data_IF_926044042991
#
_entry.id   IF_926044042991
#
_cell.length_a   1.000
_cell.length_b   1.000
_cell.length_c   1.000
_cell.angle_alpha   90.00
_cell.angle_beta   90.00
_cell.angle_gamma   90.00
#
_symmetry.space_group_name_H-M   'P 1'
#
loop_
_entity.id
_entity.type
_entity.pdbx_description
1 polymer ?
#
# COMPACT_ATOMS: atom_id res chain seq x y z
N UNK A 1 11.76 -17.42 -21.49
CA UNK A 1 11.98 -16.03 -20.89
C UNK A 1 11.60 -15.70 -19.64
N UNK A 2 12.61 -14.73 -20.10
CA UNK A 2 13.55 -14.09 -18.67
C UNK A 2 12.83 -12.68 -18.59
N UNK A 3 12.71 -12.00 -17.17
CA UNK A 3 12.75 -10.32 -17.37
C UNK A 3 13.67 -10.06 -15.66
N UNK A 4 14.22 -8.85 -16.46
CA UNK A 4 15.47 -8.11 -15.06
C UNK A 4 14.35 -6.77 -14.59
N UNK A 5 14.12 -7.02 -13.14
CA UNK A 5 14.11 -6.07 -12.25
C UNK A 5 15.23 -5.92 -11.26
N UNK A 6 15.50 -4.26 -11.16
CA UNK A 6 16.45 -3.72 -10.55
C UNK A 6 17.98 -5.14 -10.94
N UNK A 7 18.64 -5.76 -10.14
CA UNK A 7 19.65 -6.33 -10.19
C UNK A 7 19.41 -7.48 -10.32
N UNK A 8 17.90 -7.82 -10.52
CA UNK A 8 17.70 -9.32 -10.24
C UNK A 8 16.84 -9.88 -11.44
N UNK A 9 16.93 -11.01 -12.05
CA UNK A 9 16.74 -12.23 -12.99
C UNK A 9 15.56 -12.67 -12.78
N UNK A 10 14.28 -12.81 -13.00
CA UNK A 10 13.41 -13.47 -12.71
C UNK A 10 12.68 -14.16 -14.17
N UNK A 11 12.57 -15.34 -13.62
CA UNK A 11 12.42 -16.38 -14.72
C UNK A 11 11.84 -17.64 -14.28
N UNK A 12 11.49 -18.93 -15.07
CA UNK A 12 11.42 -20.37 -14.43
C UNK A 12 12.42 -21.10 -13.73
N UNK A 13 13.68 -20.77 -14.39
CA UNK A 13 15.48 -21.05 -13.97
C UNK A 13 15.54 -20.30 -13.06
N UNK A 14 15.15 -19.34 -12.39
CA UNK A 14 15.67 -18.35 -11.00
C UNK A 14 14.44 -18.63 -10.10
N UNK A 15 15.76 -18.31 -8.68
CA UNK A 15 14.73 -18.60 -7.05
C UNK A 15 12.98 -17.49 -7.69
N UNK A 16 12.69 -17.89 -6.87
CA UNK A 16 11.15 -16.65 -6.66
C UNK A 16 11.65 -15.65 -5.90
N UNK A 17 10.89 -14.51 -6.77
CA UNK A 17 11.20 -13.26 -6.48
C UNK A 17 9.76 -12.82 -5.25
N UNK A 18 10.28 -12.57 -3.88
CA UNK A 18 9.24 -12.19 -3.04
C UNK A 18 8.62 -10.76 -2.87
N UNK A 19 7.67 -10.36 -2.60
CA UNK A 19 7.34 -9.21 -3.00
C UNK A 19 6.42 -8.75 -1.12
N UNK A 20 7.30 -8.59 -0.26
CA UNK A 20 6.12 -8.04 0.95
C UNK A 20 5.29 -6.88 0.53
N UNK A 21 4.14 -7.20 1.06
CA UNK A 21 2.76 -6.40 0.34
C UNK A 21 2.14 -5.47 1.83
N UNK A 22 2.47 -4.46 2.26
CA UNK A 22 2.20 -2.74 2.81
C UNK A 22 0.70 -2.59 2.12
N UNK A 23 0.11 -2.10 1.44
CA UNK A 23 -0.82 -1.24 0.66
C UNK A 23 -1.56 -0.52 2.00
N UNK A 24 -2.63 -0.30 2.74
CA UNK A 24 -3.29 0.11 3.56
C UNK A 24 -2.64 0.39 4.55
N UNK A 25 -2.19 -1.16 5.11
CA UNK A 25 -1.69 -1.60 6.17
C UNK A 25 -0.59 -0.65 7.41
N UNK A 26 -0.54 0.51 6.56
CA UNK A 26 0.34 1.97 7.38
C UNK A 26 -1.02 2.21 7.95
N UNK A 27 -2.41 2.12 7.93
CA UNK A 27 -3.13 3.05 8.54
C UNK A 27 -2.79 4.71 7.83
N UNK A 28 -2.20 5.32 7.32
CA UNK A 28 -1.82 6.51 7.20
C UNK A 28 -0.80 6.99 8.57
N UNK A 29 -0.18 6.48 8.94
CA UNK A 29 0.46 6.60 10.00
C UNK A 29 1.90 6.30 9.34
N UNK A 30 2.82 7.63 9.08
CA UNK A 30 4.06 7.60 8.28
C UNK A 30 5.15 6.63 9.36
N UNK A 31 5.23 6.69 10.81
CA UNK A 31 5.81 5.70 11.44
C UNK A 31 5.51 4.18 11.19
N UNK A 32 4.29 4.23 11.08
CA UNK A 32 3.84 2.91 10.54
C UNK A 32 4.05 2.14 9.45
N UNK A 33 4.22 3.13 8.48
CA UNK A 33 5.12 2.57 6.96
C UNK A 33 6.40 2.53 7.63
N UNK A 34 7.18 3.10 8.05
CA UNK A 34 8.45 2.95 8.55
C UNK A 34 8.90 1.94 8.91
N UNK A 35 7.82 1.44 9.88
CA UNK A 35 8.35 -0.13 10.65
C UNK A 35 7.80 -0.96 10.14
N UNK A 36 6.91 -0.61 9.05
CA UNK A 36 6.67 -2.19 8.03
C UNK A 36 8.02 -2.38 7.01
N UNK A 37 8.56 -1.31 6.69
CA UNK A 37 10.07 -1.18 5.56
C UNK A 37 10.52 -2.00 6.46
N UNK A 38 11.43 -1.58 7.49
CA UNK A 38 12.42 -2.18 8.04
C UNK A 38 11.84 -3.66 8.53
N UNK A 39 10.46 -4.03 8.84
CA UNK A 39 10.18 -5.47 8.95
C UNK A 39 10.51 -6.25 7.63
N UNK A 40 9.88 -5.58 6.54
CA UNK A 40 9.95 -6.38 5.43
C UNK A 40 11.55 -6.43 4.74
N UNK A 41 12.65 -5.45 5.16
CA UNK A 41 14.46 -5.74 5.32
C UNK A 41 14.54 -6.56 5.88
N UNK A 42 14.33 -6.90 7.12
CA UNK A 42 15.10 -7.54 8.15
C UNK A 42 14.37 -8.92 7.77
N UNK A 43 13.41 -9.01 7.17
CA UNK A 43 12.76 -10.80 6.28
C UNK A 43 13.76 -10.87 4.98
N UNK A 44 14.32 -10.06 4.52
CA UNK A 44 14.91 -10.37 3.41
C UNK A 44 14.18 -10.67 2.07
N UNK A 45 12.72 -9.69 2.29
CA UNK A 45 12.44 -9.95 0.74
C UNK A 45 12.93 -8.80 -0.50
N UNK A 46 12.58 -9.38 -1.61
CA UNK A 46 13.36 -8.84 -2.89
C UNK A 46 12.55 -7.31 -3.09
N UNK A 47 11.45 -6.86 -2.77
CA UNK A 47 10.96 -5.57 -2.90
C UNK A 47 9.58 -5.56 -1.82
N UNK A 48 9.51 -4.36 -1.45
CA UNK A 48 8.53 -4.31 -0.84
C UNK A 48 6.74 -3.65 -2.02
N UNK A 49 5.63 -3.63 -2.01
CA UNK A 49 4.90 -3.07 -2.46
C UNK A 49 4.03 -2.57 -1.96
N UNK A 50 3.55 -0.74 -2.59
CA UNK A 50 3.35 0.50 -2.43
C UNK A 50 1.99 0.68 -3.32
N UNK A 51 0.78 1.27 -2.73
CA UNK A 51 0.09 1.33 -3.24
C UNK A 51 -0.26 3.13 -3.35
N UNK A 52 -0.47 3.86 -4.19
CA UNK A 52 -0.13 4.72 -4.57
C UNK A 52 -2.02 5.52 -5.03
N UNK A 53 -2.95 4.60 -4.67
CA UNK A 53 -3.89 4.96 -5.27
C UNK A 53 -4.92 5.67 -3.98
N UNK A 54 -5.39 6.91 -4.32
CA UNK A 54 -6.50 7.39 -3.32
C UNK A 54 -7.83 6.55 -3.55
N UNK A 55 -8.23 6.70 -2.00
CA UNK A 55 -9.36 5.82 -1.69
C UNK A 55 -10.71 6.17 -2.61
N UNK A 56 -10.53 7.38 -3.75
CA UNK A 56 -11.64 7.32 -4.64
C UNK A 56 -12.09 6.99 -6.01
N UNK A 57 -10.87 6.08 -6.25
CA UNK A 57 -10.39 4.97 -7.40
C UNK A 57 -11.42 3.64 -7.03
N UNK A 58 -11.72 3.41 -5.84
CA UNK A 58 -12.39 2.31 -5.45
C UNK A 58 -14.03 2.17 -5.30
N UNK A 59 -14.32 3.30 -4.88
CA UNK A 59 -15.66 4.16 -4.05
C UNK A 59 -16.99 3.70 -5.29
N UNK A 60 -17.31 2.53 -5.65
CA UNK A 60 -18.49 2.54 -6.42
C UNK A 60 -20.02 2.59 -5.38
N UNK A 61 -20.22 3.64 -5.60
CA UNK A 61 -21.41 4.00 -4.78
C UNK A 61 -22.43 2.87 -5.15
N UNK A 62 -22.16 2.09 -4.35
CA UNK A 62 -23.75 1.28 -3.89
C UNK A 62 -24.49 2.08 -3.07
N UNK A 63 -25.98 2.51 -3.76
CA UNK A 63 -26.54 3.04 -2.92
C UNK A 63 -27.99 2.00 -2.95
N UNK A 64 -27.17 0.69 -2.22
CA UNK A 64 -28.38 -0.01 -1.73
C UNK A 64 -29.00 0.18 -0.48
N UNK A 65 -31.02 0.17 -0.32
CA UNK A 65 -31.08 0.60 0.40
C UNK A 65 -31.30 0.21 1.53
N UNK A 66 -30.15 -0.41 2.13
CA UNK A 66 -30.40 -1.31 3.61
C UNK A 66 -28.11 -1.19 4.06
N UNK A 67 -27.77 -0.61 3.44
CA UNK A 67 -26.43 -0.57 4.08
C UNK A 67 -26.14 1.22 4.32
N UNK A 68 -26.43 0.97 5.91
CA UNK A 68 -25.95 2.63 6.69
C UNK A 68 -24.25 2.36 6.81
N UNK A 69 -23.15 3.23 5.84
CA UNK A 69 -22.44 3.43 6.07
C UNK A 69 -22.24 4.45 7.07
N UNK A 70 -21.50 4.45 8.14
CA UNK A 70 -21.63 5.09 9.11
C UNK A 70 -20.39 6.00 8.31
N UNK A 71 -20.47 7.30 7.81
CA UNK A 71 -18.99 7.99 7.41
C UNK A 71 -18.44 7.99 8.71
N UNK A 72 -16.77 7.68 8.92
CA UNK A 72 -15.88 7.35 9.69
C UNK A 72 -15.45 8.71 9.21
N UNK A 73 -15.83 9.70 10.78
CA UNK A 73 -15.66 11.10 11.04
C UNK A 73 -13.94 11.18 10.69
N UNK A 74 -13.77 11.66 9.46
CA UNK A 74 -12.48 11.98 9.32
C UNK A 74 -12.47 13.72 10.02
N UNK A 75 -11.51 13.47 10.79
CA UNK A 75 -11.12 14.91 11.69
C UNK A 75 -10.32 15.31 10.06
N UNK A 76 -10.98 16.38 9.77
CA UNK A 76 -10.69 17.14 8.74
C UNK A 76 -9.32 17.99 9.31
N UNK A 77 -8.04 16.98 8.83
CA UNK A 77 -6.65 18.22 8.85
C UNK A 77 -7.03 19.18 7.70
N UNK A 78 -7.77 20.53 8.11
CA UNK A 78 -7.55 21.59 7.38
C UNK A 78 -6.51 22.06 6.68
N UNK A 79 -6.24 21.93 5.42
CA UNK A 79 -4.65 22.04 4.88
C UNK A 79 -4.10 23.04 5.65
N UNK A 80 -3.08 23.22 6.43
CA UNK A 80 -1.85 24.63 6.63
C UNK A 80 -1.99 25.55 5.48
N UNK A 81 -2.84 26.99 6.29
CA UNK A 81 -1.95 27.57 5.33
C UNK A 81 -0.82 28.06 5.10
N UNK A 82 -0.17 27.68 4.03
CA UNK A 82 1.14 28.31 3.65
C UNK A 82 1.33 29.94 4.13
N UNK A 83 2.09 30.20 4.74
CA UNK A 83 2.33 31.30 5.16
C UNK A 83 3.52 31.53 4.03
#
# INVERSE_FOLDING_TARGET
MSIAIASKILGKSHPPFIIAEMSGNHNQSLERALEIVEAAAKAGVDALKLQTYTRECFAIALIYSGFHVNKPQYNSIKPEKSD
#
